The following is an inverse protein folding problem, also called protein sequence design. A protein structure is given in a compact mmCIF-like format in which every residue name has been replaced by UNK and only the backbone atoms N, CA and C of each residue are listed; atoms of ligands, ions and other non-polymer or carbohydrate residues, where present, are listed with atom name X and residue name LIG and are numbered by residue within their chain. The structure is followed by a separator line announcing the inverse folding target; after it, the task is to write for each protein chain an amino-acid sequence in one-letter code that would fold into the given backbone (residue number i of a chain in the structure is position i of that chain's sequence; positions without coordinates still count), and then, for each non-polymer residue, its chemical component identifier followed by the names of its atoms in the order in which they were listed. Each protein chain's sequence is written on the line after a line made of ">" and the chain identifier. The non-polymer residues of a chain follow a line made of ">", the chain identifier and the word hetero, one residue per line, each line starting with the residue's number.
data_IF_901377244152
#
_entry.id   IF_901377244152
#
_cell.length_a   1.000
_cell.length_b   1.000
_cell.length_c   1.000
_cell.angle_alpha   90.00
_cell.angle_beta   90.00
_cell.angle_gamma   90.00
#
_symmetry.space_group_name_H-M   'P 1'
#
loop_
_entity.id
_entity.type
_entity.pdbx_description
1 polymer ?
#
# COMPACT_ATOMS: atom_id res chain seq x y z
N UNK A 1 -19.12 92.22 9.28
CA UNK A 1 -20.00 90.98 9.71
C UNK A 1 -19.34 89.05 9.39
N UNK A 2 -18.49 88.88 9.46
CA UNK A 2 -18.66 87.83 10.63
C UNK A 2 -19.13 86.76 10.34
N UNK A 3 -18.22 84.84 9.43
CA UNK A 3 -18.51 83.71 9.60
C UNK A 3 -17.25 83.59 9.28
N UNK A 4 -16.86 82.58 10.33
CA UNK A 4 -15.85 81.67 10.55
C UNK A 4 -15.37 80.57 9.73
N UNK A 5 -14.98 79.99 9.75
CA UNK A 5 -14.81 78.42 9.11
C UNK A 5 -15.22 77.21 9.79
N UNK A 6 -16.23 76.28 8.62
CA UNK A 6 -16.65 75.08 9.55
C UNK A 6 -15.64 73.77 9.95
N UNK A 7 -15.59 73.19 10.62
CA UNK A 7 -14.57 72.28 11.01
C UNK A 7 -14.35 71.25 10.65
N UNK A 8 -13.33 70.56 9.96
CA UNK A 8 -12.93 69.43 9.48
C UNK A 8 -13.53 68.69 9.88
N UNK A 9 -14.24 67.62 9.12
CA UNK A 9 -14.44 66.19 10.05
C UNK A 9 -13.27 65.27 10.23
N UNK A 10 -12.91 64.81 10.96
CA UNK A 10 -11.57 63.90 11.07
C UNK A 10 -12.09 62.31 10.98
N UNK A 11 -11.84 61.89 9.66
CA UNK A 11 -12.47 60.36 9.64
C UNK A 11 -11.15 59.70 10.64
N UNK A 12 -11.62 58.82 11.98
CA UNK A 12 -10.21 57.47 11.99
C UNK A 12 -10.14 56.51 10.74
N UNK A 13 -9.13 56.56 10.64
CA UNK A 13 -8.65 55.78 9.84
C UNK A 13 -8.16 54.44 10.37
N UNK A 14 -9.38 53.63 10.46
CA UNK A 14 -9.13 51.72 11.27
C UNK A 14 -7.84 51.34 10.26
N UNK A 15 -6.56 51.47 10.70
CA UNK A 15 -6.06 50.19 10.27
C UNK A 15 -6.45 49.17 10.62
N UNK A 16 -6.80 48.56 10.03
CA UNK A 16 -7.18 47.04 10.42
C UNK A 16 -5.91 46.52 10.05
N UNK A 17 -5.22 45.56 11.20
CA UNK A 17 -4.16 44.48 11.12
C UNK A 17 -4.66 43.52 10.40
N UNK A 18 -4.89 42.92 9.36
CA UNK A 18 -4.96 41.77 9.08
C UNK A 18 -4.08 40.96 8.89
N UNK A 19 -4.51 40.33 10.76
CA UNK A 19 -3.66 39.09 10.79
C UNK A 19 -4.06 38.18 10.34
N UNK A 20 -3.26 37.98 8.84
CA UNK A 20 -3.28 36.46 8.08
C UNK A 20 -3.02 35.55 9.22
N UNK A 21 -3.53 35.11 10.15
CA UNK A 21 -3.25 33.84 10.96
C UNK A 21 -2.78 32.79 9.32
N UNK A 22 -1.90 32.25 9.44
CA UNK A 22 -1.20 31.33 8.63
C UNK A 22 -2.09 30.04 9.33
N UNK A 23 -2.82 29.50 8.87
CA UNK A 23 -3.70 28.09 9.58
C UNK A 23 -2.72 27.36 8.87
N UNK A 24 -1.77 27.23 9.56
CA UNK A 24 -0.92 25.37 9.31
C UNK A 24 -1.97 24.58 9.69
N UNK A 25 -2.48 24.39 8.12
CA UNK A 25 -3.21 23.15 7.82
C UNK A 25 -2.10 21.97 8.34
N UNK A 26 -2.44 21.59 9.46
CA UNK A 26 -1.39 19.80 10.05
C UNK A 26 -2.36 18.63 8.78
N UNK A 27 -1.70 18.34 7.68
CA UNK A 27 -1.86 17.59 7.25
C UNK A 27 -1.78 16.49 7.90
N UNK A 28 -3.45 16.16 8.15
CA UNK A 28 -3.43 14.68 9.57
C UNK A 28 -1.99 13.41 8.44
N UNK A 29 -1.31 13.52 9.39
CA UNK A 29 0.16 12.24 8.93
C UNK A 29 -0.96 10.49 9.28
N UNK A 30 -1.55 10.39 8.05
CA UNK A 30 -1.77 8.67 7.77
C UNK A 30 -1.10 7.87 8.94
N UNK A 31 -2.14 7.59 9.77
CA UNK A 31 -1.43 6.75 11.36
C UNK A 31 -0.40 5.83 11.07
N UNK A 32 1.04 5.84 12.00
CA UNK A 32 1.96 5.20 11.72
C UNK A 32 1.66 3.90 11.95
N UNK A 33 1.69 2.80 11.22
CA UNK A 33 0.75 1.56 11.86
C UNK A 33 1.22 0.64 9.98
N UNK A 34 1.37 -0.72 10.59
CA UNK A 34 0.87 -1.55 9.58
C UNK A 34 -0.57 -1.23 8.84
N UNK A 35 -0.54 -0.74 7.30
CA UNK A 35 -1.67 -0.40 6.42
C UNK A 35 -2.76 -2.02 6.27
N UNK A 36 -2.35 -2.93 6.70
CA UNK A 36 -2.79 -3.97 6.47
C UNK A 36 -3.31 -5.03 7.74
N UNK A 37 -3.35 -4.10 9.28
CA UNK A 37 -3.43 -4.37 10.05
C UNK A 37 -5.26 -5.38 10.11
N UNK A 38 -5.93 -4.53 9.36
CA UNK A 38 -7.33 -5.23 9.54
C UNK A 38 -7.46 -5.78 8.52
N UNK A 39 -6.93 -6.89 7.72
CA UNK A 39 -6.66 -8.67 7.10
C UNK A 39 -6.81 -9.30 8.93
N UNK A 40 -6.13 -8.37 9.91
CA UNK A 40 -6.30 -9.33 10.97
C UNK A 40 -8.02 -9.79 11.74
N UNK A 41 -8.49 -9.23 11.03
CA UNK A 41 -10.07 -9.45 11.76
C UNK A 41 -10.76 -10.50 11.01
N UNK A 42 -10.83 -11.53 12.14
CA UNK A 42 -11.96 -12.39 11.71
C UNK A 42 -12.89 -12.82 10.63
N UNK A 43 -13.86 -11.59 11.25
CA UNK A 43 -15.02 -11.13 10.06
C UNK A 43 -14.35 -10.87 8.65
N UNK A 44 -13.93 -10.66 8.12
CA UNK A 44 -12.99 -10.54 6.88
C UNK A 44 -12.24 -11.48 6.68
N UNK A 45 -12.12 -12.97 6.95
CA UNK A 45 -11.31 -13.84 6.61
C UNK A 45 -11.54 -14.52 5.16
N UNK A 46 -13.21 -14.50 5.37
CA UNK A 46 -13.75 -14.78 4.60
C UNK A 46 -13.99 -14.08 2.82
N UNK A 47 -13.60 -13.21 2.90
CA UNK A 47 -13.68 -12.11 1.42
C UNK A 47 -12.45 -12.50 0.83
N UNK A 48 -11.21 -13.12 1.48
CA UNK A 48 -9.81 -13.55 0.69
C UNK A 48 -10.03 -14.89 0.66
N UNK A 49 -10.34 -15.74 1.51
CA UNK A 49 -10.11 -17.04 1.91
C UNK A 49 -11.17 -18.12 1.71
N UNK A 50 -10.87 -19.18 0.98
CA UNK A 50 -12.20 -20.25 0.62
C UNK A 50 -12.10 -21.09 2.23
N UNK A 51 -13.33 -21.82 2.14
CA UNK A 51 -13.53 -22.69 2.98
C UNK A 51 -13.57 -23.91 2.44
N UNK A 52 -13.08 -24.63 3.29
CA UNK A 52 -12.90 -26.44 2.99
C UNK A 52 -12.98 -27.25 4.26
N UNK A 53 -14.12 -28.11 4.31
CA UNK A 53 -14.69 -29.32 5.19
C UNK A 53 -15.35 -28.15 6.70
N UNK A 54 -15.86 -27.52 6.20
CA UNK A 54 -15.96 -26.24 6.97
C UNK A 54 -15.59 -24.79 7.97
N UNK A 55 -13.70 -25.30 7.43
CA UNK A 55 -12.50 -24.30 8.27
C UNK A 55 -12.14 -23.94 6.93
N UNK A 56 -12.06 -22.47 7.48
CA UNK A 56 -11.25 -21.54 6.48
C UNK A 56 -9.61 -22.32 6.31
N UNK A 57 -9.38 -22.42 4.71
CA UNK A 57 -8.31 -22.49 4.32
C UNK A 57 -7.41 -21.42 3.87
N UNK A 58 -6.64 -21.56 4.49
CA UNK A 58 -5.39 -20.78 3.99
C UNK A 58 -4.79 -20.12 3.04
N UNK A 59 -4.72 -21.33 2.70
CA UNK A 59 -4.04 -21.38 0.88
C UNK A 59 -4.75 -21.57 -0.16
N UNK A 60 -5.96 -21.28 -0.07
CA UNK A 60 -7.22 -21.25 -1.36
C UNK A 60 -8.00 -19.65 -0.88
N UNK A 61 -7.96 -19.53 -1.93
CA UNK A 61 -8.41 -17.82 -2.16
C UNK A 61 -9.66 -17.72 -3.40
N UNK A 62 -10.45 -16.89 -2.70
CA UNK A 62 -11.71 -16.56 -4.27
C UNK A 62 -10.97 -16.03 -5.47
N UNK A 63 -11.75 -15.95 -6.48
CA UNK A 63 -11.41 -15.45 -7.59
C UNK A 63 -11.80 -13.79 -7.24
N UNK A 64 -12.37 -13.42 -6.10
CA UNK A 64 -12.72 -12.35 -5.84
C UNK A 64 -11.79 -11.49 -4.71
N UNK A 65 -10.62 -11.98 -4.54
CA UNK A 65 -9.51 -12.04 -3.31
C UNK A 65 -9.42 -10.49 -3.61
N UNK A 66 -8.76 -10.35 -5.44
CA UNK A 66 -8.08 -8.92 -5.80
C UNK A 66 -9.14 -7.54 -5.93
N UNK A 67 -10.41 -8.13 -5.90
CA UNK A 67 -11.39 -6.69 -5.86
C UNK A 67 -10.99 -6.04 -4.19
N UNK A 68 -10.70 -6.93 -3.45
CA UNK A 68 -10.67 -6.31 -1.78
C UNK A 68 -8.82 -5.68 -1.64
N UNK A 69 -8.27 -6.06 -2.61
CA UNK A 69 -6.85 -5.32 -2.93
C UNK A 69 -7.35 -3.94 -3.56
N UNK A 70 -7.82 -4.04 -4.73
CA UNK A 70 -8.05 -2.84 -5.37
C UNK A 70 -9.11 -1.93 -4.67
N UNK A 71 -10.05 -2.64 -3.24
CA UNK A 71 -10.76 -1.14 -3.16
C UNK A 71 -9.86 -0.06 -2.39
N UNK A 72 -8.30 -0.05 -2.08
CA UNK A 72 -7.70 0.63 -1.67
C UNK A 72 -6.40 0.86 -2.48
N UNK A 73 -5.86 -0.35 -3.45
CA UNK A 73 -4.66 -0.16 -4.39
C UNK A 73 -5.34 0.24 -5.85
N UNK A 74 -5.30 1.66 -5.89
CA UNK A 74 -5.35 2.13 -8.14
C UNK A 74 -5.32 1.31 -9.01
N UNK A 75 -5.59 0.72 -9.55
CA UNK A 75 -5.26 -0.33 -10.94
C UNK A 75 -4.41 0.46 -11.91
N UNK A 76 -4.40 1.80 -11.64
CA UNK A 76 -3.84 2.42 -12.65
C UNK A 76 -2.57 3.07 -11.91
N UNK A 77 -1.95 2.70 -10.77
CA UNK A 77 -0.51 2.78 -9.91
C UNK A 77 0.21 1.20 -10.27
N UNK A 78 -0.61 0.37 -10.78
CA UNK A 78 -0.02 -0.86 -11.58
C UNK A 78 0.76 -0.32 -12.90
N UNK A 79 2.22 -0.87 -12.73
CA UNK A 79 3.10 -0.75 -13.89
C UNK A 79 2.51 -1.75 -14.88
N UNK A 80 3.71 -2.00 -16.14
CA UNK A 80 3.29 -3.04 -17.11
C UNK A 80 3.53 -4.16 -16.71
N UNK A 81 4.31 -4.09 -15.68
CA UNK A 81 5.04 -5.55 -15.29
C UNK A 81 4.44 -6.03 -13.87
N UNK A 82 3.26 -5.77 -13.86
CA UNK A 82 2.33 -6.22 -12.46
C UNK A 82 1.80 -6.78 -12.81
N UNK A 83 1.51 -8.88 -13.27
CA UNK A 83 0.84 -9.15 -13.92
C UNK A 83 -0.14 -9.58 -12.65
N UNK A 84 -1.63 -9.66 -13.34
CA UNK A 84 -3.19 -10.61 -12.51
C UNK A 84 -3.77 -11.18 -13.87
N UNK A 85 -4.63 -11.86 -13.24
CA UNK A 85 -5.62 -12.46 -14.30
C UNK A 85 -5.10 -13.28 -15.29
N UNK A 86 -3.63 -13.87 -14.77
CA UNK A 86 -2.88 -14.70 -16.00
C UNK A 86 -3.11 -15.95 -15.45
N UNK A 87 -3.19 -16.98 -16.49
CA UNK A 87 -3.25 -18.45 -16.14
C UNK A 87 -2.31 -18.85 -16.04
N UNK A 88 -0.83 -19.20 -15.50
CA UNK A 88 0.26 -19.85 -16.15
C UNK A 88 -0.17 -20.99 -16.68
N UNK A 89 -0.58 -21.82 -15.87
CA UNK A 89 -0.42 -22.85 -16.53
C UNK A 89 -1.36 -23.05 -18.11
N UNK A 90 -2.44 -22.76 -18.46
CA UNK A 90 -3.08 -22.81 -19.73
C UNK A 90 -1.93 -22.00 -20.85
N UNK A 91 -1.03 -20.85 -20.39
CA UNK A 91 -0.50 -19.90 -21.24
C UNK A 91 1.08 -20.87 -21.58
N UNK A 92 1.86 -21.56 -20.46
CA UNK A 92 3.19 -21.87 -20.12
C UNK A 92 3.06 -23.33 -19.75
N UNK A 93 2.58 -24.34 -20.13
CA UNK A 93 2.52 -25.62 -19.48
C UNK A 93 3.36 -25.82 -19.17
N UNK A 94 4.83 -25.53 -18.97
CA UNK A 94 5.82 -26.24 -18.59
C UNK A 94 6.36 -25.56 -17.74
N UNK A 95 5.80 -24.15 -17.18
CA UNK A 95 6.11 -23.65 -16.29
C UNK A 95 5.59 -23.96 -14.63
N UNK A 96 6.94 -24.01 -13.72
CA UNK A 96 6.59 -24.41 -12.46
C UNK A 96 6.61 -23.49 -11.43
N UNK A 97 4.71 -22.99 -10.87
CA UNK A 97 4.90 -22.29 -10.11
C UNK A 97 5.32 -22.90 -8.63
N UNK A 98 6.01 -22.19 -7.95
CA UNK A 98 6.21 -22.47 -6.61
C UNK A 98 4.91 -22.92 -5.67
N UNK A 99 5.18 -23.76 -4.93
CA UNK A 99 3.71 -23.76 -3.57
C UNK A 99 3.50 -22.83 -3.03
N UNK A 100 4.75 -21.40 -2.34
CA UNK A 100 4.50 -20.33 -1.81
C UNK A 100 3.54 -19.57 -2.60
N UNK A 101 3.69 -19.98 -4.31
CA UNK A 101 2.95 -18.60 -5.37
C UNK A 101 1.90 -19.09 -5.21
N UNK A 102 0.52 -18.77 -4.34
CA UNK A 102 -0.62 -19.44 -4.60
C UNK A 102 -1.12 -18.78 -5.55
N UNK A 103 -2.12 -19.33 -6.24
CA UNK A 103 -2.93 -18.87 -7.41
C UNK A 103 -4.60 -18.65 -6.77
N UNK A 104 -5.29 -17.92 -7.45
CA UNK A 104 -6.41 -18.44 -7.01
C UNK A 104 -7.63 -19.46 -7.41
N UNK A 105 -8.20 -20.10 -6.75
CA UNK A 105 -9.33 -20.91 -7.47
C UNK A 105 -9.43 -21.06 -8.66
N UNK A 106 -9.50 -20.49 -9.57
CA UNK A 106 -9.21 -20.33 -10.80
C UNK A 106 -7.69 -20.62 -11.85
N UNK A 107 -6.59 -20.81 -10.56
CA UNK A 107 -5.23 -21.09 -11.55
C UNK A 107 -4.78 -19.48 -11.93
N UNK A 108 -5.27 -18.36 -11.31
CA UNK A 108 -4.48 -16.95 -12.00
C UNK A 108 -4.00 -16.22 -11.13
N UNK A 109 -2.82 -15.78 -11.48
CA UNK A 109 -2.28 -14.78 -10.91
C UNK A 109 -2.88 -14.07 -10.59
N UNK A 110 -2.66 -13.50 -8.91
CA UNK A 110 -3.28 -12.62 -8.22
C UNK A 110 -2.49 -11.41 -7.15
N UNK A 111 -3.29 -10.68 -6.62
CA UNK A 111 -2.15 -9.24 -5.93
C UNK A 111 -1.30 -10.22 -4.49
N UNK A 112 -1.96 -11.80 -4.04
CA UNK A 112 -1.66 -12.16 -3.23
C UNK A 112 -0.51 -13.35 -3.73
N UNK A 113 -0.28 -13.73 -5.20
CA UNK A 113 0.50 -14.67 -5.13
C UNK A 113 1.91 -13.99 -5.12
N UNK A 114 1.88 -12.69 -5.45
CA UNK A 114 3.55 -11.87 -5.03
C UNK A 114 3.50 -11.40 -3.55
N UNK A 115 2.12 -11.03 -3.25
CA UNK A 115 2.29 -10.10 -2.20
C UNK A 115 1.47 -11.38 -0.55
N UNK A 116 2.29 -10.96 0.45
CA UNK A 116 1.90 -11.84 1.44
C UNK A 116 0.99 -10.52 3.14
N UNK A 117 -0.67 -10.50 2.56
CA UNK A 117 -1.47 -9.51 3.16
C UNK A 117 -1.18 -9.67 4.67
N UNK A 118 -0.79 -10.32 5.20
CA UNK A 118 -0.94 -10.77 6.51
C UNK A 118 0.60 -10.71 7.40
N UNK A 119 1.57 -10.31 6.41
CA UNK A 119 3.46 -10.29 6.35
C UNK A 119 3.57 -9.31 7.39
N UNK A 120 4.65 -9.39 7.67
CA UNK A 120 5.44 -8.10 8.40
C UNK A 120 5.17 -6.17 7.21
N UNK A 121 5.24 -5.84 7.82
CA UNK A 121 5.21 -4.37 7.31
C UNK A 121 6.49 -3.66 6.80
N UNK A 122 7.38 -3.83 8.05
CA UNK A 122 8.41 -3.80 8.14
C UNK A 122 9.64 -4.69 8.72
N UNK A 123 11.25 -4.21 7.98
CA UNK A 123 12.09 -5.53 8.12
C UNK A 123 13.54 -4.86 8.26
N UNK A 124 14.57 -5.13 9.16
CA UNK A 124 15.88 -4.83 8.85
C UNK A 124 16.50 -5.22 7.85
N UNK A 125 16.05 -6.19 7.00
CA UNK A 125 16.44 -6.58 5.45
C UNK A 125 15.66 -5.62 4.21
N UNK A 126 16.72 -4.94 3.60
CA UNK A 126 16.16 -4.26 2.02
C UNK A 126 15.29 -5.11 1.12
N UNK A 127 14.79 -4.69 0.79
CA UNK A 127 13.70 -5.53 -0.58
C UNK A 127 14.62 -5.76 -1.85
N UNK A 128 15.01 -4.45 -1.91
CA UNK A 128 16.16 -3.69 -2.68
C UNK A 128 17.29 -3.38 -2.99
N UNK A 129 18.22 -3.30 -3.43
CA UNK A 129 19.64 -2.59 -3.64
C UNK A 129 19.64 -1.23 -2.73
N UNK A 130 18.67 -0.52 -3.65
CA UNK A 130 18.62 1.17 -3.32
C UNK A 130 17.42 1.53 -2.65
N UNK A 131 16.96 0.59 -1.77
CA UNK A 131 15.74 1.16 -0.79
C UNK A 131 16.26 1.73 0.29
N UNK A 132 15.56 3.03 0.41
CA UNK A 132 15.57 3.86 1.68
C UNK A 132 14.73 3.59 3.21
N UNK A 133 15.62 4.28 4.07
CA UNK A 133 14.87 3.78 5.27
C UNK A 133 13.80 4.17 5.72
N UNK A 134 12.78 3.03 5.85
CA UNK A 134 11.28 3.97 6.46
C UNK A 134 11.34 4.68 7.43
N UNK A 135 10.60 5.52 8.14
CA UNK A 135 10.87 6.08 9.09
C UNK A 135 9.94 5.13 10.50
N UNK A 136 10.57 4.30 11.14
CA UNK A 136 9.97 3.65 12.19
C UNK A 136 10.13 4.18 13.71
N UNK A 137 9.12 3.87 14.45
CA UNK A 137 9.13 4.67 15.75
C UNK A 137 9.53 3.38 16.72
N UNK A 138 9.94 2.15 16.15
CA UNK A 138 10.91 1.10 16.81
C UNK A 138 12.24 1.09 17.18
N UNK A 139 12.71 0.70 18.21
CA UNK A 139 14.16 0.89 18.45
C UNK A 139 14.76 -0.59 17.83
N UNK A 140 16.39 -0.49 17.17
CA UNK A 140 16.69 -1.58 16.91
C UNK A 140 17.41 -1.14 14.87
N UNK A 141 17.02 -0.28 14.73
CA UNK A 141 17.97 -0.54 13.32
C UNK A 141 17.20 0.52 11.91
N UNK A 142 17.83 0.56 11.18
CA UNK A 142 16.68 0.95 9.94
C UNK A 142 15.97 0.14 9.62
N UNK A 143 14.60 0.36 9.52
CA UNK A 143 13.60 -0.29 8.74
C UNK A 143 13.45 -0.30 7.56
N UNK A 144 12.81 -1.03 6.84
CA UNK A 144 12.58 -0.87 5.46
C UNK A 144 11.13 -1.41 5.43
N UNK A 145 10.10 -1.40 4.80
CA UNK A 145 9.09 -1.59 4.20
C UNK A 145 9.08 -2.44 3.62
N UNK A 146 8.25 -3.65 4.07
CA UNK A 146 8.64 -5.52 3.27
C UNK A 146 8.04 -4.72 1.81
N UNK A 147 6.93 -4.46 1.58
CA UNK A 147 5.89 -3.99 0.63
C UNK A 147 5.21 -5.55 0.37
N UNK A 148 5.10 -6.24 1.69
CA UNK A 148 4.35 -7.64 1.82
C UNK A 148 4.66 -8.51 0.37
N UNK A 149 6.28 -8.14 0.16
CA UNK A 149 6.77 -9.14 -0.84
C UNK A 149 6.58 -10.76 -0.49
N UNK A 150 6.40 -11.72 -1.07
CA UNK A 150 6.49 -12.71 -0.71
C UNK A 150 7.90 -13.44 -0.44
N UNK A 151 9.23 -12.57 -1.65
CA UNK A 151 10.13 -13.52 -2.19
C UNK A 151 11.03 -11.96 -2.22
N UNK A 152 12.01 -11.68 -2.11
CA UNK A 152 12.83 -10.12 -2.41
C UNK A 152 14.36 -10.80 -1.92
N UNK A 153 15.53 -9.73 -2.06
CA UNK A 153 16.85 -10.12 -2.06
C UNK A 153 17.30 -9.15 -2.28
N UNK A 154 18.31 -8.44 -1.37
CA UNK A 154 18.88 -6.79 -0.85
C UNK A 154 19.58 -6.69 -1.78
N UNK A 155 20.11 -7.70 -2.79
CA UNK A 155 20.85 -7.49 -4.07
C UNK A 155 20.23 -7.90 -5.51
N UNK A 156 19.34 -8.52 -5.90
CA UNK A 156 18.73 -9.21 -6.75
C UNK A 156 16.97 -8.06 -6.83
N UNK A 157 16.50 -7.48 -5.79
CA UNK A 157 15.54 -7.00 -5.51
C UNK A 157 14.48 -7.67 -6.11
N UNK A 158 13.39 -7.08 -6.98
CA UNK A 158 12.22 -8.37 -6.90
C UNK A 158 12.24 -9.23 -8.25
N UNK A 159 13.44 -9.58 -8.80
CA UNK A 159 13.71 -10.08 -10.13
C UNK A 159 13.65 -12.17 -9.35
N UNK A 160 14.09 -11.41 -7.79
CA UNK A 160 13.63 -13.08 -7.69
C UNK A 160 12.05 -13.76 -7.37
N UNK A 161 11.39 -12.60 -7.63
CA UNK A 161 9.99 -12.95 -7.89
C UNK A 161 9.53 -13.87 -8.90
N UNK A 162 10.18 -12.40 -9.91
CA UNK A 162 9.84 -13.48 -11.30
C UNK A 162 10.68 -14.67 -12.04
N UNK A 163 11.92 -14.72 -11.18
CA UNK A 163 13.04 -15.71 -11.36
C UNK A 163 11.90 -17.67 -10.83
N UNK A 164 11.28 -16.94 -9.69
CA UNK A 164 10.80 -18.39 -9.39
C UNK A 164 9.95 -19.24 -10.16
N UNK A 165 9.32 -18.84 -11.06
CA UNK A 165 8.61 -19.05 -12.16
C UNK A 165 9.58 -19.08 -13.59
N UNK A 166 9.94 -18.28 -14.22
CA UNK A 166 11.07 -17.84 -15.24
C UNK A 166 12.05 -18.85 -15.85
N UNK A 167 13.14 -19.26 -14.23
CA UNK A 167 14.31 -19.64 -14.25
C UNK A 167 14.65 -21.03 -14.75
N UNK A 168 12.99 -21.63 -14.56
CA UNK A 168 12.54 -22.92 -14.72
C UNK A 168 11.82 -24.00 -15.74
N UNK A 169 11.81 -22.81 -17.11
CA UNK A 169 11.06 -23.53 -18.24
C UNK A 169 11.37 -24.36 -18.83
#
# INVERSE_FOLDING_TARGET
>A
MRGGPTPAWLLPALAGVFCFAVVLVASDGYPRGDPHAHFRNPEHCLKCHLTHQGRMDPDRFSVETDAVCLGCHKKESLGRSHPRNVRPREKYRKMKIPPDFRLDDDGRIMCLTCHTAHGAYVSTVKVFPKQSPFPSDSSGGPYYKTLFLRRSNPREGWSSLCGACHENL
#
